data_IF_738184984236
#
_entry.id   IF_738184984236
#
_cell.length_a   1.000
_cell.length_b   1.000
_cell.length_c   1.000
_cell.angle_alpha   90.00
_cell.angle_beta   90.00
_cell.angle_gamma   90.00
#
_symmetry.space_group_name_H-M   'P 1'
#
loop_
_entity.id
_entity.type
_entity.pdbx_description
1 polymer ?
#
# COMPACT_ATOMS: atom_id res chain seq x y z
N UNK A 1 -0.26 -17.81 -4.50
CA UNK A 1 0.92 -16.76 -4.07
C UNK A 1 0.49 -16.67 -2.44
N UNK A 2 1.60 -16.74 -1.77
CA UNK A 2 1.81 -16.87 -0.72
C UNK A 2 2.27 -15.58 0.04
N UNK A 3 2.26 -15.73 1.38
CA UNK A 3 2.72 -14.17 1.96
C UNK A 3 4.27 -14.23 1.78
N UNK A 4 4.89 -15.28 1.66
CA UNK A 4 6.75 -14.95 1.18
C UNK A 4 6.70 -14.23 -0.39
N UNK A 5 5.97 -14.76 -1.06
CA UNK A 5 5.94 -14.18 -2.56
C UNK A 5 6.15 -12.57 -2.33
N UNK A 6 5.09 -12.54 -2.13
CA UNK A 6 4.48 -10.64 -1.90
C UNK A 6 5.79 -10.13 -1.21
N UNK A 7 6.60 -10.34 -0.22
CA UNK A 7 7.73 -9.77 0.88
C UNK A 7 8.95 -10.12 0.08
N UNK A 8 9.34 -10.88 -0.60
CA UNK A 8 10.11 -11.87 -1.95
C UNK A 8 10.60 -10.03 -3.06
N UNK A 9 9.09 -10.13 -3.80
CA UNK A 9 8.87 -9.79 -4.72
C UNK A 9 9.05 -7.71 -4.22
N UNK A 10 8.79 -7.82 -2.87
CA UNK A 10 8.84 -6.51 -2.50
C UNK A 10 10.42 -5.68 -2.03
N UNK A 11 10.99 -6.97 -1.52
CA UNK A 11 12.57 -6.36 -1.63
C UNK A 11 13.19 -6.71 -2.51
N UNK A 12 12.98 -7.27 -3.36
CA UNK A 12 13.50 -7.44 -4.68
C UNK A 12 13.20 -5.82 -5.25
N UNK A 13 12.43 -5.54 -5.61
CA UNK A 13 11.82 -3.60 -6.18
C UNK A 13 12.34 -2.93 -5.15
N UNK A 14 12.58 -3.08 -3.54
CA UNK A 14 12.99 -1.80 -2.66
C UNK A 14 14.49 -1.96 -2.98
N UNK A 15 15.29 -2.97 -3.80
CA UNK A 15 16.60 -2.67 -3.16
C UNK A 15 17.23 -1.84 -4.59
N UNK A 16 16.10 -1.12 -5.92
CA UNK A 16 16.33 -0.83 -7.06
C UNK A 16 16.59 0.84 -6.76
N UNK A 17 16.20 1.35 -5.34
CA UNK A 17 15.99 2.57 -5.11
C UNK A 17 16.42 2.87 -3.61
N UNK A 18 16.74 3.42 -3.34
CA UNK A 18 16.75 4.51 -2.46
C UNK A 18 15.36 4.90 -1.02
N UNK A 19 14.97 3.65 -0.58
CA UNK A 19 13.57 4.02 -0.24
C UNK A 19 13.86 4.33 1.38
N UNK A 20 12.71 5.24 1.27
CA UNK A 20 12.62 5.31 2.81
C UNK A 20 11.17 5.09 3.53
N UNK A 21 11.35 4.19 4.51
CA UNK A 21 10.23 3.75 5.19
C UNK A 21 9.62 4.58 6.88
N UNK A 22 8.35 5.14 6.25
CA UNK A 22 7.54 6.10 7.48
C UNK A 22 6.67 5.51 7.45
N UNK A 23 6.31 5.74 8.95
CA UNK A 23 4.91 4.57 9.39
C UNK A 23 4.47 5.85 10.02
N UNK A 24 2.89 5.78 9.30
CA UNK A 24 2.40 7.07 9.81
C UNK A 24 1.07 6.67 10.08
N UNK A 25 0.21 7.32 10.92
CA UNK A 25 -1.01 7.17 11.75
C UNK A 25 -2.02 7.26 10.66
N UNK A 26 -3.08 5.97 10.75
CA UNK A 26 -3.98 6.21 9.91
C UNK A 26 -5.60 7.41 10.72
N UNK A 27 -5.93 8.08 9.38
CA UNK A 27 -7.22 8.77 9.59
C UNK A 27 -6.58 9.94 10.96
N UNK A 28 -5.19 10.67 10.50
CA UNK A 28 -4.68 11.10 10.56
C UNK A 28 -4.47 12.68 10.67
N UNK A 29 -5.25 12.94 9.12
CA UNK A 29 -5.06 13.99 8.24
C UNK A 29 -3.94 14.35 7.14
N UNK A 30 -3.38 12.56 7.15
CA UNK A 30 -2.10 12.93 6.10
C UNK A 30 -2.70 12.70 4.92
N UNK A 31 -2.55 13.67 4.13
CA UNK A 31 -3.21 13.57 2.83
C UNK A 31 -2.94 12.83 1.83
N UNK A 32 -1.67 12.30 1.80
CA UNK A 32 -0.89 11.43 0.68
C UNK A 32 -1.29 9.78 1.72
N UNK A 33 -1.74 9.47 2.94
CA UNK A 33 -2.25 8.84 3.15
C UNK A 33 -3.76 8.39 2.96
N UNK A 34 -4.22 9.62 3.37
CA UNK A 34 -6.22 9.12 3.08
C UNK A 34 -6.57 9.54 2.09
N UNK A 35 -6.12 9.70 0.89
CA UNK A 35 -5.82 9.37 -0.55
C UNK A 35 -5.51 7.87 -0.68
N UNK A 36 -4.58 7.82 -0.45
CA UNK A 36 -4.41 6.07 -0.97
C UNK A 36 -5.00 5.04 0.48
N UNK A 37 -5.77 5.24 0.83
CA UNK A 37 -6.80 5.15 1.82
C UNK A 37 -8.42 4.71 0.80
N UNK A 38 -8.56 5.79 0.30
CA UNK A 38 -9.64 6.12 -0.47
C UNK A 38 -9.54 5.26 -1.82
N UNK A 39 -8.52 5.31 -2.39
CA UNK A 39 -7.92 4.53 -3.72
C UNK A 39 -7.96 3.23 -3.29
N UNK A 40 -7.90 2.33 -2.28
CA UNK A 40 -7.72 0.68 -1.71
C UNK A 40 -9.52 0.53 -1.35
N UNK A 41 -9.73 1.66 -0.39
CA UNK A 41 -11.58 0.68 -0.42
C UNK A 41 -12.23 1.22 -2.00
N UNK A 42 -11.65 1.85 -3.20
CA UNK A 42 -12.43 1.92 -4.24
C UNK A 42 -12.27 0.70 -5.09
N UNK A 43 -10.86 0.03 -4.79
CA UNK A 43 -10.03 -1.00 -5.47
C UNK A 43 -11.05 -2.19 -5.23
N UNK A 44 -11.61 -2.28 -3.70
CA UNK A 44 -12.20 -3.27 -2.86
C UNK A 44 -13.94 -2.78 -3.88
N UNK A 45 -14.47 -2.02 -4.06
CA UNK A 45 -15.66 -1.53 -4.23
C UNK A 45 -15.85 -1.98 -5.51
N UNK A 46 -14.72 -1.37 -6.76
CA UNK A 46 -14.75 -2.50 -7.70
C UNK A 46 -14.75 -4.10 -8.06
N UNK A 47 -13.52 -4.38 -6.82
CA UNK A 47 -13.48 -6.20 -7.14
C UNK A 47 -15.01 -6.36 -6.57
N UNK A 48 -15.75 -5.58 -5.36
CA UNK A 48 -16.71 -6.59 -4.84
C UNK A 48 -18.34 -5.82 -5.63
N UNK A 49 -18.30 -5.22 -6.91
CA UNK A 49 -19.48 -4.91 -7.71
C UNK A 49 -20.05 -4.49 -6.78
N UNK A 50 -19.79 -3.56 -5.85
CA UNK A 50 -21.02 -2.39 -5.43
C UNK A 50 -20.86 -1.01 -5.94
#
# INVERSE_FOLDING_TARGET
MDWSDLWERLRDLAGLHEVSWVWVKGHAGNAGNERADSLADRGLSMMLGA
#
